data_IF_365922956254
#
_entry.id   IF_365922956254
#
_cell.length_a   1.000
_cell.length_b   1.000
_cell.length_c   1.000
_cell.angle_alpha   90.00
_cell.angle_beta   90.00
_cell.angle_gamma   90.00
#
_symmetry.space_group_name_H-M   'P 1'
#
loop_
_entity.id
_entity.type
_entity.pdbx_description
1 polymer ?
#
# COMPACT_ATOMS: atom_id res chain seq x y z
N UNK A 1 9.52 7.13 5.78
CA UNK A 1 8.73 6.49 5.34
C UNK A 1 7.78 5.11 6.24
N UNK A 2 8.66 4.53 7.07
CA UNK A 2 7.58 3.35 7.73
C UNK A 2 6.19 4.11 8.16
N UNK A 3 6.50 5.15 8.93
CA UNK A 3 5.29 5.89 9.75
C UNK A 3 4.17 6.49 8.91
N UNK A 4 5.12 6.39 7.59
CA UNK A 4 3.94 7.10 6.44
C UNK A 4 3.17 6.64 5.72
N UNK A 5 3.77 4.75 5.94
CA UNK A 5 3.17 3.66 4.88
C UNK A 5 1.88 3.18 6.37
N UNK A 6 1.90 3.18 7.83
CA UNK A 6 1.02 3.02 8.71
C UNK A 6 -0.08 3.73 8.58
N UNK A 7 0.26 5.21 8.41
CA UNK A 7 -0.72 6.24 8.35
C UNK A 7 -1.62 5.94 7.10
N UNK A 8 -0.70 5.81 5.50
CA UNK A 8 -1.97 5.62 4.84
C UNK A 8 -2.76 4.38 5.14
N UNK A 9 -2.33 2.88 5.48
CA UNK A 9 -2.93 2.15 5.98
C UNK A 9 -4.32 2.22 6.68
N UNK A 10 -3.91 2.95 7.76
CA UNK A 10 -4.71 3.66 9.09
C UNK A 10 -6.16 4.22 8.27
N UNK A 11 -5.55 5.58 7.86
CA UNK A 11 -6.74 5.83 6.82
C UNK A 11 -7.60 5.46 5.70
N UNK A 12 -6.90 4.42 5.17
CA UNK A 12 -7.45 4.02 3.98
C UNK A 12 -8.96 3.01 4.84
N UNK A 13 -8.22 2.86 5.65
CA UNK A 13 -9.01 1.60 6.78
C UNK A 13 -10.63 2.80 7.21
N UNK A 14 -10.17 3.61 7.67
CA UNK A 14 -11.04 4.14 8.32
C UNK A 14 -11.96 4.89 7.23
N UNK A 15 -11.39 5.12 5.95
CA UNK A 15 -11.68 5.62 4.91
C UNK A 15 -13.19 4.73 4.44
N UNK A 16 -12.73 2.79 5.18
CA UNK A 16 -13.50 1.73 4.27
C UNK A 16 -14.57 1.70 5.38
N UNK A 17 -14.59 2.38 6.62
CA UNK A 17 -15.39 1.77 7.95
C UNK A 17 -16.43 3.02 7.64
N UNK A 18 -15.87 4.25 7.24
CA UNK A 18 -16.98 5.45 7.06
C UNK A 18 -17.98 5.06 5.37
N UNK A 19 -17.51 4.24 5.10
CA UNK A 19 -18.08 4.04 3.76
C UNK A 19 -18.58 2.68 3.82
N UNK A 20 -18.92 1.96 4.93
CA UNK A 20 -19.86 0.98 5.49
C UNK A 20 -18.74 -0.28 5.39
N UNK A 21 -17.70 -0.41 5.32
CA UNK A 21 -16.91 -1.85 5.01
C UNK A 21 -16.32 -1.63 6.36
N UNK A 22 -16.55 -1.33 7.50
CA UNK A 22 -15.51 -1.49 9.37
C UNK A 22 -15.59 -2.91 8.91
N UNK A 23 -16.83 -3.45 8.71
CA UNK A 23 -16.68 -5.09 9.51
C UNK A 23 -16.16 -5.68 8.39
N UNK A 24 -15.58 -5.34 6.84
CA UNK A 24 -15.37 -6.28 6.01
C UNK A 24 -13.90 -6.39 6.27
N UNK A 25 -13.44 -7.94 6.16
CA UNK A 25 -11.92 -8.01 6.36
C UNK A 25 -11.01 -8.19 5.40
N UNK A 26 -9.87 -7.23 5.66
CA UNK A 26 -9.01 -6.81 4.67
C UNK A 26 -7.85 -7.74 5.03
N UNK A 27 -7.16 -7.48 3.86
CA UNK A 27 -5.74 -7.87 3.62
C UNK A 27 -4.46 -7.18 3.95
N UNK A 28 -4.24 -6.86 5.83
CA UNK A 28 -3.05 -5.99 5.85
C UNK A 28 -1.79 -5.99 5.12
N UNK A 29 -1.04 -7.09 4.56
CA UNK A 29 -0.02 -7.54 3.62
C UNK A 29 -0.44 -6.51 2.81
N UNK A 30 -1.46 -6.52 1.90
CA UNK A 30 -2.25 -6.33 0.43
C UNK A 30 -1.73 -4.57 0.37
N UNK A 31 -2.84 -4.27 1.76
CA UNK A 31 -2.32 -2.47 2.10
C UNK A 31 -1.28 -2.10 2.53
N UNK A 32 -0.14 -2.68 3.50
CA UNK A 32 0.93 -2.57 3.51
C UNK A 32 1.89 -2.07 2.40
N UNK A 33 1.47 -3.45 1.38
CA UNK A 33 2.41 -3.25 0.14
C UNK A 33 2.05 -2.38 -0.60
N UNK A 34 1.08 -1.94 -0.83
CA UNK A 34 0.56 -0.70 -1.78
C UNK A 34 0.77 0.35 -0.82
N UNK A 35 0.72 0.82 0.24
CA UNK A 35 0.83 2.10 0.94
C UNK A 35 2.73 1.96 0.54
N UNK A 36 3.89 1.13 0.62
CA UNK A 36 4.95 1.22 1.08
C UNK A 36 5.41 1.13 -0.86
N UNK A 37 4.65 1.10 -1.90
CA UNK A 37 4.62 1.73 -3.13
C UNK A 37 4.66 2.92 -3.42
N UNK A 38 3.32 3.31 -3.31
CA UNK A 38 3.53 4.35 -3.41
C UNK A 38 4.11 5.78 -2.58
N UNK A 39 4.84 5.48 -1.52
CA UNK A 39 5.83 5.80 -0.99
C UNK A 39 7.36 5.68 -1.45
N UNK A 40 7.55 4.67 -1.48
CA UNK A 40 8.82 4.43 -2.22
C UNK A 40 8.72 4.75 -3.87
N UNK A 41 8.08 4.88 -4.52
CA UNK A 41 7.66 5.19 -5.91
C UNK A 41 8.00 7.23 -5.95
N UNK A 42 7.29 7.66 -4.67
CA UNK A 42 7.41 9.26 -4.49
C UNK A 42 8.54 9.07 -3.88
N UNK A 43 9.38 8.60 -3.36
CA UNK A 43 10.81 8.87 -2.71
C UNK A 43 11.62 8.86 -3.94
N UNK A 44 11.71 7.59 -4.76
CA UNK A 44 12.25 7.43 -6.19
C UNK A 44 12.12 8.89 -6.83
N UNK A 45 11.09 9.45 -7.52
CA UNK A 45 10.86 10.70 -7.90
C UNK A 45 11.60 11.90 -7.24
N UNK A 46 11.65 11.83 -5.98
CA UNK A 46 11.69 13.17 -5.61
C UNK A 46 13.32 13.19 -5.22
N UNK A 47 13.78 11.90 -5.21
CA UNK A 47 15.74 11.99 -5.29
C UNK A 47 16.40 11.75 -6.79
N UNK A 48 17.30 13.12 -6.75
CA UNK A 48 17.99 12.97 -8.10
C UNK A 48 18.87 12.06 -8.39
N UNK A 49 19.59 11.31 -7.03
CA UNK A 49 20.75 10.07 -6.69
C UNK A 49 19.50 8.85 -6.82
N UNK A 50 19.59 7.95 -8.34
CA UNK A 50 18.77 6.94 -8.42
C UNK A 50 19.81 5.52 -7.15
N UNK A 51 21.00 5.50 -7.24
CA UNK A 51 21.54 4.41 -6.64
C UNK A 51 21.33 4.76 -5.18
N UNK A 52 21.60 5.77 -5.00
CA UNK A 52 21.40 6.06 -3.46
C UNK A 52 19.65 5.88 -3.02
N UNK A 53 18.66 6.49 -3.57
CA UNK A 53 17.04 6.16 -3.63
C UNK A 53 17.00 4.43 -3.31
N UNK A 54 17.92 3.54 -4.15
CA UNK A 54 17.45 1.99 -4.41
C UNK A 54 17.75 1.90 -3.01
N UNK A 55 18.94 2.09 -2.29
CA UNK A 55 19.34 1.87 -1.44
C UNK A 55 18.53 2.31 0.05
N UNK A 56 18.29 3.04 0.10
CA UNK A 56 17.03 3.63 1.03
C UNK A 56 15.88 2.83 1.02
N UNK A 57 15.43 2.70 -0.51
CA UNK A 57 13.97 2.20 -0.72
C UNK A 57 14.39 0.32 -0.12
N UNK A 58 15.44 -0.20 -0.63
CA UNK A 58 15.89 -1.08 0.04
C UNK A 58 15.58 -1.83 1.67
N UNK A 59 16.16 -0.60 2.23
CA UNK A 59 16.34 -0.76 3.57
C UNK A 59 14.97 -0.41 4.35
N UNK A 60 14.07 0.79 3.65
CA UNK A 60 12.59 0.76 3.96
C UNK A 60 11.78 -0.46 3.94
N UNK A 61 12.50 -1.57 2.96
CA UNK A 61 11.60 -2.62 2.68
C UNK A 61 11.92 -3.58 3.70
N UNK A 62 12.99 -3.87 4.06
CA UNK A 62 13.58 -4.47 5.05
C UNK A 62 13.14 -4.22 6.47
N UNK A 63 12.93 -3.01 6.86
CA UNK A 63 12.34 -2.49 8.00
C UNK A 63 10.76 -2.37 8.13
N UNK A 64 10.16 -2.65 7.08
CA UNK A 64 8.79 -2.57 6.89
C UNK A 64 8.33 -4.42 7.55
N UNK A 65 9.34 -5.19 6.59
CA UNK A 65 9.08 -6.95 6.99
C UNK A 65 8.95 -6.92 8.63
N UNK A 66 10.48 -6.54 8.54
CA UNK A 66 10.65 -6.96 9.97
C UNK A 66 10.01 -6.66 11.39
N UNK A 67 9.06 -5.49 11.13
CA UNK A 67 8.56 -4.41 11.93
C UNK A 67 6.99 -5.36 12.01
N UNK A 68 6.35 -5.70 10.76
CA UNK A 68 5.27 -6.19 10.61
C UNK A 68 5.31 -7.59 10.90
N UNK A 69 6.66 -8.42 10.71
CA UNK A 69 6.56 -10.19 11.46
C UNK A 69 6.62 -9.75 12.91
N UNK A 70 7.78 -9.16 13.42
CA UNK A 70 8.44 -9.23 14.94
C UNK A 70 7.42 -8.55 15.64
N UNK A 71 7.04 -7.37 15.11
CA UNK A 71 5.92 -6.55 16.38
C UNK A 71 4.33 -6.88 16.11
N UNK A 72 3.91 -6.78 14.73
CA UNK A 72 2.43 -6.81 14.30
C UNK A 72 2.06 -8.43 14.48
N UNK A 73 2.68 -9.34 14.31
CA UNK A 73 2.49 -10.49 14.40
C UNK A 73 2.78 -11.20 15.31
N UNK A 74 4.06 -11.59 16.07
CA UNK A 74 4.57 -11.99 16.90
C UNK A 74 4.55 -11.76 18.09
N UNK A 75 4.53 -10.20 18.37
CA UNK A 75 4.20 -9.71 19.92
C UNK A 75 2.64 -9.38 20.03
N UNK A 76 1.72 -8.78 19.09
CA UNK A 76 0.74 -8.45 19.31
C UNK A 76 -0.33 -9.59 19.11
N UNK A 77 -0.07 -9.63 18.07
CA UNK A 77 -0.71 -11.38 17.90
C UNK A 77 -0.71 -12.49 18.59
N UNK A 78 0.09 -12.32 19.38
CA UNK A 78 1.01 -13.93 20.53
C UNK A 78 1.14 -15.09 19.26
N UNK A 79 1.03 -14.94 18.15
CA UNK A 79 1.59 -16.20 16.51
C UNK A 79 2.81 -16.84 17.42
N UNK A 80 2.51 -17.88 18.24
CA UNK A 80 3.64 -18.93 18.43
C UNK A 80 4.04 -19.38 17.14
N UNK A 81 3.13 -19.86 16.24
CA UNK A 81 3.09 -20.93 15.17
C UNK A 81 4.13 -20.53 13.92
N UNK A 82 5.37 -21.15 14.23
CA UNK A 82 6.25 -20.18 13.11
C UNK A 82 5.76 -20.75 11.89
N UNK A 83 5.10 -21.73 11.80
CA UNK A 83 4.65 -21.93 9.75
C UNK A 83 3.28 -20.91 9.53
N UNK A 84 2.21 -20.48 10.38
CA UNK A 84 1.70 -19.23 9.87
C UNK A 84 2.60 -17.98 9.79
N UNK A 85 3.91 -17.71 10.75
CA UNK A 85 4.19 -16.71 10.82
C UNK A 85 5.13 -16.59 9.57
N UNK A 86 5.82 -17.55 8.73
CA UNK A 86 6.66 -17.57 7.77
C UNK A 86 5.75 -17.74 6.77
N UNK A 87 4.27 -18.21 6.33
CA UNK A 87 3.54 -17.84 5.61
C UNK A 87 3.33 -16.44 5.11
N UNK A 88 2.98 -16.02 6.45
CA UNK A 88 2.98 -14.51 6.26
C UNK A 88 4.16 -13.60 5.59
N UNK A 89 5.12 -13.73 6.23
CA UNK A 89 6.52 -13.47 6.16
C UNK A 89 6.59 -13.65 4.30
N UNK A 90 6.57 -14.63 4.10
CA UNK A 90 6.50 -15.35 2.23
C UNK A 90 5.20 -14.77 1.76
N UNK A 91 4.00 -14.23 1.88
CA UNK A 91 3.59 -13.35 1.00
C UNK A 91 3.64 -11.89 1.44
N UNK A 92 4.34 -11.38 2.24
CA UNK A 92 4.74 -10.27 2.28
C UNK A 92 5.94 -9.68 1.27
N UNK A 93 6.84 -10.88 0.99
CA UNK A 93 7.90 -10.88 0.41
C UNK A 93 7.69 -10.78 -1.02
N UNK A 94 6.74 -11.96 -1.08
CA UNK A 94 5.98 -12.04 -2.67
C UNK A 94 5.05 -10.85 -3.09
N UNK A 95 4.63 -10.13 -2.36
CA UNK A 95 3.61 -8.83 -2.75
C UNK A 95 4.37 -8.15 -2.90
N UNK A 96 5.55 -7.49 -1.84
CA UNK A 96 6.41 -6.72 -1.90
C UNK A 96 7.32 -6.58 -3.61
N UNK A 97 7.58 -7.82 -3.90
CA UNK A 97 8.29 -7.91 -5.47
C UNK A 97 7.74 -7.92 -6.67
N UNK A 98 6.70 -8.82 -6.51
CA UNK A 98 5.64 -8.96 -7.82
C UNK A 98 4.22 -7.55 -7.80
N UNK A 99 3.70 -7.58 -6.72
CA UNK A 99 2.69 -6.51 -6.39
C UNK A 99 3.26 -5.38 -6.89
N UNK A 100 4.38 -4.47 -6.08
CA UNK A 100 5.02 -3.45 -6.69
C UNK A 100 4.97 -3.18 -8.23
N UNK A 101 5.10 -3.95 -9.03
CA UNK A 101 5.20 -4.01 -10.43
C UNK A 101 4.10 -4.21 -11.03
N UNK A 102 3.40 -4.69 -10.55
CA UNK A 102 1.72 -4.53 -10.85
C UNK A 102 1.37 -3.14 -10.71
N UNK A 103 1.46 -2.66 -9.40
CA UNK A 103 0.70 -0.98 -9.10
C UNK A 103 1.68 -0.18 -10.15
N UNK A 104 2.81 -0.47 -10.16
CA UNK A 104 3.91 0.01 -10.81
C UNK A 104 3.33 0.49 -12.05
N UNK A 105 2.80 -0.40 -12.91
CA UNK A 105 2.31 -0.52 -14.45
C UNK A 105 0.89 -0.06 -14.63
N UNK A 106 0.26 -0.17 -13.45
CA UNK A 106 -1.30 0.52 -13.12
C UNK A 106 -1.20 2.04 -13.18
N UNK A 107 0.26 2.54 -12.09
CA UNK A 107 -0.36 3.85 -11.32
C UNK A 107 1.15 4.46 -12.82
N UNK A 108 1.35 4.03 -13.57
CA UNK A 108 1.79 4.39 -15.13
C UNK A 108 1.13 4.66 -15.58
N UNK A 109 0.12 4.17 -16.03
CA UNK A 109 -0.74 4.40 -17.08
C UNK A 109 -2.19 5.55 -16.42
N UNK A 110 -2.16 5.24 -15.04
CA UNK A 110 -3.23 6.44 -14.25
C UNK A 110 -2.86 7.96 -14.22
N UNK A 111 -1.41 7.68 -14.21
CA UNK A 111 -0.83 9.30 -14.11
C UNK A 111 0.24 9.73 -15.62
N UNK A 112 -0.46 8.53 -16.42
CA UNK A 112 0.30 9.43 -17.98
C UNK A 112 -0.60 10.58 -18.17
N UNK A 113 -1.70 10.53 -18.45
CA UNK A 113 -2.75 11.65 -18.64
C UNK A 113 -2.13 12.58 -17.52
N UNK A 114 -1.58 13.53 -17.65
CA UNK A 114 -1.48 14.78 -16.90
C UNK A 114 -2.22 15.45 -16.57
N UNK A 115 -3.49 15.54 -17.25
CA UNK A 115 -4.92 15.81 -16.13
C UNK A 115 -5.49 15.31 -15.83
N UNK A 116 -4.90 13.84 -15.53
CA UNK A 116 -6.13 12.37 -14.77
C UNK A 116 -5.81 13.30 -13.27
N UNK A 117 -6.91 13.51 -13.08
CA UNK A 117 -7.16 13.62 -10.86
C UNK A 117 -7.30 12.96 -10.02
N UNK A 118 -7.40 11.45 -11.07
CA UNK A 118 -7.75 10.28 -9.91
C UNK A 118 -6.82 8.55 -10.55
N UNK A 119 -6.47 7.89 -9.88
CA UNK A 119 -5.93 6.66 -10.39
C UNK A 119 -6.72 5.64 -10.21
N UNK A 120 -7.82 5.61 -10.98
CA UNK A 120 -8.88 4.91 -11.10
C UNK A 120 -8.64 2.99 -11.05
N UNK A 121 -7.56 2.95 -12.14
CA UNK A 121 -7.03 2.00 -12.53
C UNK A 121 -6.03 0.87 -11.11
N UNK A 122 -5.25 1.77 -10.61
CA UNK A 122 -4.30 1.45 -9.56
C UNK A 122 -5.22 1.10 -8.54
N UNK A 123 -6.50 1.97 -8.14
CA UNK A 123 -7.62 1.89 -6.73
C UNK A 123 -8.40 0.50 -7.09
N UNK A 124 -9.21 0.31 -8.34
CA UNK A 124 -9.60 -0.76 -9.16
C UNK A 124 -8.69 -1.83 -8.93
N UNK A 125 -7.21 -2.16 -8.95
CA UNK A 125 -6.52 -2.98 -8.88
C UNK A 125 -6.33 -3.12 -7.53
N UNK A 126 -6.57 -2.83 -6.20
CA UNK A 126 -6.13 -2.47 -5.22
C UNK A 126 -7.12 -3.07 -3.71
N UNK A 127 -8.53 -2.60 -4.76
CA UNK A 127 -9.97 -3.38 -4.11
C UNK A 127 -10.41 -4.59 -4.68
N UNK A 128 -9.36 -5.18 -5.59
CA UNK A 128 -9.68 -6.23 -6.35
C UNK A 128 -8.72 -7.18 -4.94
N UNK A 129 -7.70 -6.79 -4.50
CA UNK A 129 -7.10 -7.68 -3.60
C UNK A 129 -7.03 -7.46 -2.29
N UNK A 130 -7.62 -6.49 -1.96
CA UNK A 130 -7.64 -6.19 -0.74
C UNK A 130 -8.70 -6.71 0.28
N UNK A 131 -9.87 -7.19 -0.26
CA UNK A 131 -10.77 -7.51 0.90
C UNK A 131 -10.18 -9.21 0.89
N UNK A 132 -10.34 -9.98 2.33
CA UNK A 132 -10.46 -11.49 2.27
C UNK A 132 -11.36 -12.05 1.35
N UNK A 133 -12.42 -11.61 1.37
CA UNK A 133 -13.96 -11.58 0.44
C UNK A 133 -13.82 -10.77 -0.33
N UNK A 134 -13.69 -11.05 -1.61
CA UNK A 134 -14.23 -10.07 -2.70
C UNK A 134 -15.79 -9.46 -2.54
N UNK A 135 -15.37 -8.48 -2.72
CA UNK A 135 -16.61 -7.28 -2.65
C UNK A 135 -17.07 -7.06 -3.92
N UNK A 136 -18.25 -7.45 -4.37
CA UNK A 136 -19.82 -7.01 -5.46
C UNK A 136 -19.07 -5.83 -6.12
N UNK A 137 -18.96 -5.64 -7.75
CA UNK A 137 -19.02 -4.52 -8.80
C UNK A 137 -19.46 -3.38 -8.26
N UNK A 138 -20.65 -3.09 -7.92
CA UNK A 138 -21.73 -2.22 -7.39
C UNK A 138 -20.75 -1.45 -5.70
N UNK A 139 -20.36 -2.64 -4.78
CA UNK A 139 -19.63 -2.03 -4.05
C UNK A 139 -18.51 -1.17 -3.92
N UNK A 140 -17.53 -2.09 -5.08
CA UNK A 140 -16.52 -1.17 -5.97
C UNK A 140 -16.35 0.01 -6.50
N UNK A 141 -17.35 -0.18 -7.17
CA UNK A 141 -17.59 1.19 -7.56
C UNK A 141 -18.16 2.63 -6.52
N UNK A 142 -18.43 2.10 -5.60
CA UNK A 142 -18.77 3.13 -4.50
C UNK A 142 -17.85 3.42 -3.67
N UNK A 143 -16.48 2.73 -3.65
CA UNK A 143 -15.31 3.01 -3.04
C UNK A 143 -14.50 3.47 -4.20
N UNK A 144 -14.46 3.52 -5.30
CA UNK A 144 -13.14 4.03 -6.38
C UNK A 144 -12.96 5.46 -5.64
N UNK A 145 -14.08 5.93 -6.39
CA UNK A 145 -13.96 7.53 -6.05
C UNK A 145 -12.82 7.92 -5.13
N UNK A 146 -13.82 7.43 -4.16
CA UNK A 146 -13.36 8.40 -2.68
C UNK A 146 -11.60 7.95 -2.25
N UNK A 147 -11.37 6.24 -2.40
CA UNK A 147 -10.30 5.73 -2.34
C UNK A 147 -8.81 6.16 -3.19
N UNK A 148 -9.90 6.76 -4.66
CA UNK A 148 -8.62 7.24 -5.59
C UNK A 148 -8.43 8.78 -5.09
N UNK A 149 -9.31 9.39 -4.50
CA UNK A 149 -9.21 10.98 -3.91
C UNK A 149 -8.07 10.84 -2.71
N UNK A 150 -8.25 9.76 -1.46
CA UNK A 150 -7.37 9.62 -0.72
C UNK A 150 -5.78 9.36 -0.80
N UNK A 151 -5.79 8.15 -2.27
CA UNK A 151 -5.02 7.94 -2.61
C UNK A 151 -3.49 9.18 -3.28
N UNK A 152 -4.53 9.68 -3.73
CA UNK A 152 -3.52 11.12 -4.57
C UNK A 152 -3.84 11.69 -3.71
N UNK A 153 -4.24 12.31 -2.32
CA UNK A 153 -3.91 13.37 -1.27
C UNK A 153 -2.50 12.77 -1.08
N UNK A 154 -2.50 11.34 -0.37
CA UNK A 154 -1.14 11.17 0.39
C UNK A 154 0.01 10.74 -0.84
N UNK A 155 -0.05 10.45 -2.29
CA UNK A 155 0.81 10.95 -3.17
C UNK A 155 1.20 12.07 -3.04
N UNK A 156 0.37 13.21 -3.64
CA UNK A 156 0.98 14.42 -3.66
C UNK A 156 1.68 15.01 -2.17
N UNK A 157 0.95 14.49 -0.98
CA UNK A 157 1.67 14.80 0.28
C UNK A 157 2.96 13.98 0.33
N UNK A 158 3.72 13.21 -0.01
CA UNK A 158 4.82 12.77 -0.28
C UNK A 158 5.74 13.27 -0.85
N UNK A 159 5.48 13.58 -2.33
CA UNK A 159 6.13 13.80 -3.25
C UNK A 159 6.74 15.64 -2.85
N UNK A 160 5.75 16.53 -2.17
CA UNK A 160 6.08 17.89 -1.56
C UNK A 160 6.91 17.14 -0.55
N UNK A 161 6.81 16.09 0.76
CA UNK A 161 7.37 16.57 1.79
C UNK A 161 8.71 15.30 1.58
N UNK A 162 9.35 14.94 0.23
CA UNK A 162 10.41 14.54 -0.04
C UNK A 162 11.26 15.24 -0.73
N UNK A 163 10.45 16.00 -1.48
CA UNK A 163 11.19 17.43 -2.16
C UNK A 163 12.31 18.29 -1.37
N UNK A 164 11.47 18.44 0.06
CA UNK A 164 12.40 19.04 0.77
C UNK A 164 13.65 18.25 1.06
#
# INVERSE_FOLDING_TARGET
MKSLSFGMVSDISRLLADKGFGDRAIDIVEALAFAMFIIADTYSLAKPDKEKAIEVIHGFYEDMQDHLINKIIIKDHNLMDAAETQAVAAKFHDLSRGRFNEYGGKFKEDISDPMAMSCPITVSYLLDNLFIEAIAKEEKLQLMGAVSDKVLYFWSGCVQAFKC
#
